data_IF_899250909277
#
_entry.id   IF_899250909277
#
_cell.length_a   1.000
_cell.length_b   1.000
_cell.length_c   1.000
_cell.angle_alpha   90.00
_cell.angle_beta   90.00
_cell.angle_gamma   90.00
#
_symmetry.space_group_name_H-M   'P 1'
#
loop_
_entity.id
_entity.type
_entity.pdbx_description
1 polymer ?
#
# COMPACT_ATOMS: atom_id res chain seq x y z
N UNK A 1 22.15 10.68 -15.63
CA UNK A 1 20.57 11.32 -15.51
C UNK A 1 20.26 11.56 -14.34
N UNK A 2 19.21 12.04 -13.88
CA UNK A 2 18.71 12.46 -12.87
C UNK A 2 17.22 11.06 -12.59
N UNK A 3 16.83 10.58 -11.99
CA UNK A 3 16.02 9.59 -11.18
C UNK A 3 14.72 10.56 -10.59
N UNK A 4 13.59 9.81 -11.54
CA UNK A 4 12.43 10.87 -11.04
C UNK A 4 11.09 10.32 -10.14
N UNK A 5 11.05 10.48 -8.89
CA UNK A 5 10.10 9.41 -8.03
C UNK A 5 9.21 9.79 -7.86
N UNK A 6 8.10 8.95 -8.01
CA UNK A 6 6.56 9.54 -7.13
C UNK A 6 6.10 8.71 -5.93
N UNK A 7 5.96 9.94 -4.60
CA UNK A 7 5.70 9.70 -3.88
C UNK A 7 3.91 10.15 -3.33
N UNK A 8 4.05 8.65 -3.03
CA UNK A 8 2.16 8.63 -2.77
C UNK A 8 1.84 8.29 -1.08
N UNK A 9 0.83 9.17 -0.96
CA UNK A 9 0.55 9.24 0.71
C UNK A 9 -0.34 8.25 1.53
N UNK A 10 -0.56 7.80 2.24
CA UNK A 10 -1.54 7.26 3.21
C UNK A 10 -3.30 7.58 3.06
N UNK A 11 -4.20 6.95 3.25
CA UNK A 11 -5.31 7.84 2.85
C UNK A 11 -6.87 7.20 2.59
N UNK A 12 -6.19 5.80 3.06
CA UNK A 12 -7.15 4.75 2.46
C UNK A 12 -7.75 4.79 1.63
N UNK A 13 -9.30 4.17 1.55
CA UNK A 13 -9.91 4.52 -0.22
C UNK A 13 -10.39 5.48 -0.53
N UNK A 14 -10.40 6.87 0.00
CA UNK A 14 -10.55 8.01 -0.56
C UNK A 14 -9.56 8.31 -0.63
N UNK A 15 -8.34 8.14 -0.09
CA UNK A 15 -7.20 8.69 -0.92
C UNK A 15 -6.68 8.12 -2.05
N UNK A 16 -7.03 6.82 -2.29
CA UNK A 16 -6.63 6.02 -3.58
C UNK A 16 -7.34 7.12 -4.40
N UNK A 17 -8.78 6.82 -4.44
CA UNK A 17 -9.87 7.57 -5.44
C UNK A 17 -9.04 9.14 -5.63
N UNK A 18 -8.63 9.65 -4.73
CA UNK A 18 -8.04 11.11 -5.15
C UNK A 18 -6.67 11.10 -5.70
N UNK A 19 -5.73 10.52 -5.22
CA UNK A 19 -4.79 10.17 -6.27
C UNK A 19 -4.67 9.45 -7.27
N UNK A 20 -5.61 8.36 -7.67
CA UNK A 20 -5.84 7.93 -9.29
C UNK A 20 -6.39 9.29 -9.89
N UNK A 21 -7.37 10.01 -9.65
CA UNK A 21 -8.55 10.79 -10.24
C UNK A 21 -7.44 12.15 -10.41
N UNK A 22 -6.49 12.57 -9.53
CA UNK A 22 -5.21 13.39 -9.70
C UNK A 22 -4.70 13.04 -10.71
N UNK A 23 -4.09 12.04 -10.49
CA UNK A 23 -2.68 11.56 -11.71
C UNK A 23 -3.38 11.32 -12.92
N UNK A 24 -4.35 10.71 -13.05
CA UNK A 24 -5.57 10.98 -14.31
C UNK A 24 -5.53 11.68 -14.89
N UNK A 25 -5.83 13.40 -14.28
CA UNK A 25 -5.93 14.20 -15.19
C UNK A 25 -5.00 15.16 -15.20
N UNK A 26 -3.61 14.89 -14.44
CA UNK A 26 -1.99 15.23 -14.94
C UNK A 26 -1.70 14.63 -16.48
N UNK A 27 -2.21 13.39 -16.36
CA UNK A 27 -1.96 12.69 -17.59
C UNK A 27 -2.95 12.83 -18.68
N UNK A 28 -3.59 13.42 -18.57
CA UNK A 28 -5.09 14.10 -19.75
C UNK A 28 -4.35 15.57 -20.05
N UNK A 29 -3.32 16.05 -19.03
CA UNK A 29 -2.75 17.33 -19.56
C UNK A 29 -1.59 17.58 -20.22
N UNK A 30 -1.09 16.58 -20.21
CA UNK A 30 -0.18 16.10 -21.26
C UNK A 30 1.32 15.66 -19.80
N UNK A 31 1.36 15.53 -18.42
CA UNK A 31 2.32 15.46 -17.66
C UNK A 31 1.70 13.51 -17.15
N UNK A 32 1.99 12.78 -17.88
CA UNK A 32 2.27 11.54 -17.45
C UNK A 32 3.28 10.92 -16.35
N UNK A 33 2.18 10.80 -15.10
CA UNK A 33 3.60 10.23 -13.97
C UNK A 33 3.71 8.89 -13.98
N UNK A 34 3.12 8.00 -14.79
CA UNK A 34 4.01 6.91 -15.03
C UNK A 34 4.75 6.31 -15.53
N UNK A 35 5.49 7.84 -16.32
CA UNK A 35 6.89 7.62 -17.01
C UNK A 35 7.82 7.33 -15.92
N UNK A 36 7.66 7.34 -14.68
CA UNK A 36 8.74 7.74 -13.57
C UNK A 36 9.21 6.58 -13.46
N UNK A 37 10.60 6.66 -12.84
CA UNK A 37 11.89 5.64 -12.51
C UNK A 37 10.96 4.55 -11.54
N UNK A 38 10.52 5.20 -10.72
CA UNK A 38 9.97 4.96 -9.07
C UNK A 38 8.70 5.19 -8.97
N UNK A 39 8.20 4.48 -7.99
CA UNK A 39 6.83 4.84 -6.54
C UNK A 39 7.53 4.72 -5.80
N UNK A 40 6.95 5.54 -4.59
CA UNK A 40 7.59 5.03 -3.16
C UNK A 40 6.26 5.23 -2.37
N UNK A 41 5.12 4.35 -1.96
CA UNK A 41 3.90 4.87 -1.52
C UNK A 41 3.71 4.24 -0.07
N UNK A 42 3.08 4.17 0.58
CA UNK A 42 2.55 4.14 2.24
C UNK A 42 0.82 3.96 2.16
N UNK A 43 0.84 2.36 2.47
CA UNK A 43 -0.80 2.20 2.61
C UNK A 43 -1.32 2.65 1.07
N UNK A 44 -3.05 3.30 1.18
CA UNK A 44 -3.55 3.80 -0.35
C UNK A 44 -2.26 3.79 -1.07
N UNK A 45 -1.19 4.81 -1.18
CA UNK A 45 -0.20 5.15 -1.87
C UNK A 45 0.73 3.97 -2.23
N UNK A 46 0.91 2.87 -1.35
CA UNK A 46 1.64 1.67 -2.33
C UNK A 46 0.83 0.75 -3.18
N UNK A 47 -0.69 0.28 -2.75
CA UNK A 47 -1.52 0.44 -3.50
C UNK A 47 -1.55 0.89 -4.99
N UNK A 48 -1.79 2.45 -4.89
CA UNK A 48 -1.94 3.13 -6.53
C UNK A 48 -0.63 3.21 -7.11
N UNK A 49 0.83 3.38 -6.25
CA UNK A 49 1.67 3.33 -7.33
C UNK A 49 1.93 1.73 -7.35
N UNK A 50 1.51 0.61 -7.17
CA UNK A 50 1.28 -0.82 -7.89
C UNK A 50 0.85 -0.68 -8.96
N UNK A 51 -0.66 -0.20 -8.91
CA UNK A 51 -1.36 -0.21 -10.06
C UNK A 51 -0.73 0.72 -11.33
N UNK A 52 0.08 1.87 -10.64
CA UNK A 52 0.32 2.68 -12.15
C UNK A 52 1.75 2.71 -12.63
N UNK A 53 1.92 1.37 -11.66
CA UNK A 53 3.34 0.60 -12.08
C UNK A 53 3.09 -0.86 -12.51
N UNK A 54 2.03 -1.01 -13.21
CA UNK A 54 1.34 -2.22 -13.68
C UNK A 54 0.92 -1.52 -15.54
N UNK A 55 0.97 -2.66 -16.28
CA UNK A 55 1.09 -2.89 -17.74
C UNK A 55 -0.42 -2.30 -18.01
N UNK A 56 -1.36 -2.01 -17.10
CA UNK A 56 -2.58 -1.51 -17.53
C UNK A 56 -2.94 0.07 -17.76
N UNK A 57 -3.41 -0.01 -19.08
CA UNK A 57 -3.81 2.05 -19.50
C UNK A 57 -5.03 2.26 -18.49
N UNK A 58 -4.88 3.82 -19.00
CA UNK A 58 -5.23 4.82 -17.28
C UNK A 58 -6.57 4.38 -17.78
N UNK A 59 -7.73 4.04 -18.72
CA UNK A 59 -8.88 3.82 -18.76
C UNK A 59 -9.00 2.25 -18.37
N UNK A 60 -8.67 1.11 -18.42
CA UNK A 60 -8.46 -0.16 -17.25
C UNK A 60 -8.24 0.44 -15.59
N UNK A 61 -7.26 1.11 -15.63
CA UNK A 61 -7.13 1.73 -13.88
C UNK A 61 -8.05 2.66 -13.66
N UNK A 62 -8.90 3.02 -14.38
CA UNK A 62 -10.30 4.23 -14.15
C UNK A 62 -11.16 3.55 -14.34
N UNK A 63 -12.02 2.48 -14.97
CA UNK A 63 -12.88 1.78 -14.79
C UNK A 63 -12.79 0.87 -14.03
N UNK A 64 -11.89 0.36 -13.04
CA UNK A 64 -11.58 -0.29 -12.33
C UNK A 64 -11.25 -0.28 -10.97
N UNK A 65 -11.05 1.61 -11.03
CA UNK A 65 -11.37 2.44 -9.70
C UNK A 65 -12.99 2.41 -9.38
N UNK A 66 -13.63 2.80 -10.60
CA UNK A 66 -15.11 3.07 -10.27
C UNK A 66 -15.65 1.93 -10.42
N UNK A 67 -15.68 0.63 -10.60
CA UNK A 67 -16.65 -0.07 -11.02
C UNK A 67 -15.82 -1.68 -9.91
N UNK A 68 -14.64 -2.34 -9.87
CA UNK A 68 -14.55 -2.89 -8.76
C UNK A 68 -14.62 -2.84 -7.59
N UNK A 69 -15.41 -3.77 -7.24
CA UNK A 69 -15.90 -3.83 -5.65
C UNK A 69 -15.14 -4.48 -4.68
N UNK A 70 -13.90 -3.91 -3.91
CA UNK A 70 -12.99 -4.88 -3.15
C UNK A 70 -13.94 -4.97 -1.66
N UNK A 71 -13.71 -6.40 -1.81
CA UNK A 71 -14.34 -7.49 -0.74
C UNK A 71 -13.66 -6.34 0.64
N UNK A 72 -14.13 -6.19 1.63
CA UNK A 72 -14.27 -5.54 2.81
C UNK A 72 -13.40 -6.30 3.67
N UNK A 73 -13.26 -7.40 3.74
CA UNK A 73 -12.62 -8.62 4.72
C UNK A 73 -11.10 -7.73 5.16
N UNK A 74 -11.52 -7.09 6.52
CA UNK A 74 -10.52 -7.16 7.25
C UNK A 74 -10.64 -8.34 8.16
N UNK A 75 -9.55 -8.82 8.43
CA UNK A 75 -9.46 -9.92 9.99
C UNK A 75 -9.48 -9.87 11.13
N UNK A 76 -9.19 -8.11 10.84
CA UNK A 76 -9.13 -7.73 12.65
C UNK A 76 -10.05 -7.16 12.68
N UNK A 77 -10.73 -7.02 13.94
CA UNK A 77 -11.93 -6.65 14.27
C UNK A 77 -11.98 -4.78 14.77
N UNK A 78 -12.59 -4.04 15.01
CA UNK A 78 -12.35 -2.67 15.91
C UNK A 78 -11.70 -2.83 16.97
N UNK A 79 -11.87 -3.78 17.60
CA UNK A 79 -11.20 -3.79 18.56
C UNK A 79 -9.64 -4.08 18.77
N UNK A 80 -9.59 -5.64 17.93
CA UNK A 80 -8.25 -5.67 17.37
C UNK A 80 -7.13 -4.75 17.17
N UNK A 81 -8.15 -3.54 16.05
CA UNK A 81 -7.04 -2.45 15.87
C UNK A 81 -6.89 -1.63 16.76
N UNK A 82 -7.72 -1.16 17.53
CA UNK A 82 -7.82 -0.85 18.77
C UNK A 82 -6.64 -1.56 19.88
N UNK A 83 -6.48 -2.35 20.32
CA UNK A 83 -5.49 -2.63 20.68
C UNK A 83 -3.90 -2.97 20.44
N UNK A 84 -3.93 -2.66 18.77
CA UNK A 84 -2.61 -3.02 18.22
C UNK A 84 -2.34 -1.25 18.28
N UNK A 85 -3.12 -0.43 17.86
CA UNK A 85 -2.28 1.13 18.16
C UNK A 85 -2.15 1.50 19.92
N UNK A 86 -2.81 0.97 20.53
CA UNK A 86 -2.84 0.66 21.74
C UNK A 86 -1.27 0.52 22.17
N UNK A 87 -1.32 -0.76 21.77
CA UNK A 87 0.43 -1.06 21.76
C UNK A 87 1.97 -0.03 20.81
N UNK A 88 1.38 0.08 20.47
CA UNK A 88 2.16 1.16 19.31
C UNK A 88 2.04 2.50 20.48
N UNK A 89 1.07 2.77 20.83
CA UNK A 89 1.56 4.38 21.88
C UNK A 89 2.20 3.86 22.74
N UNK A 90 2.01 2.69 23.53
CA UNK A 90 2.87 2.11 24.84
C UNK A 90 4.18 1.93 24.33
N UNK A 91 4.29 1.51 23.57
CA UNK A 91 5.82 1.59 22.73
C UNK A 91 6.66 2.42 22.35
N UNK A 92 5.61 3.50 21.86
CA UNK A 92 6.22 4.82 21.95
C UNK A 92 6.54 5.74 22.85
N UNK A 93 5.61 5.57 24.03
CA UNK A 93 6.02 6.07 25.74
C UNK A 93 7.45 5.13 26.29
N UNK A 94 7.30 4.15 25.87
CA UNK A 94 8.60 3.73 26.67
C UNK A 94 9.47 3.42 26.24
N UNK A 95 10.10 3.36 24.73
CA UNK A 95 11.25 3.34 24.13
C UNK A 95 12.35 4.48 24.49
N UNK A 96 12.94 4.07 24.54
CA UNK A 96 14.40 5.58 25.18
C UNK A 96 15.26 5.66 23.69
N UNK A 97 15.15 4.70 23.11
CA UNK A 97 15.95 4.26 21.26
C UNK A 97 15.82 4.10 20.28
N UNK A 98 16.24 4.56 19.27
CA UNK A 98 15.90 3.58 18.01
C UNK A 98 15.42 2.55 18.08
N UNK A 99 16.27 1.73 18.43
CA UNK A 99 16.51 0.10 18.48
C UNK A 99 15.46 -0.47 19.25
N UNK A 100 15.53 0.39 20.61
CA UNK A 100 14.45 -0.55 21.26
C UNK A 100 12.58 -0.28 20.39
N UNK A 101 12.79 0.50 19.86
CA UNK A 101 11.61 1.10 19.13
C UNK A 101 11.73 0.06 17.63
N UNK A 102 12.60 -0.05 17.27
CA UNK A 102 12.54 -0.60 15.95
C UNK A 102 12.50 -2.44 16.60
N UNK A 103 13.37 -2.64 17.42
CA UNK A 103 13.15 -4.62 18.25
C UNK A 103 11.45 -4.75 18.71
N UNK A 104 10.82 -3.24 19.62
CA UNK A 104 9.52 -3.64 19.87
C UNK A 104 8.55 -3.52 18.78
N UNK A 105 8.67 -2.80 18.09
CA UNK A 105 7.93 -2.74 16.57
C UNK A 105 7.94 -4.15 15.82
N UNK A 106 9.06 -5.11 15.81
CA UNK A 106 9.30 -6.26 15.03
C UNK A 106 9.10 -7.28 16.30
N UNK A 107 8.57 -7.08 17.17
CA UNK A 107 8.30 -8.18 18.04
C UNK A 107 6.74 -8.19 17.50
N UNK A 108 6.36 -6.94 17.77
CA UNK A 108 4.76 -7.04 17.38
C UNK A 108 4.51 -7.41 16.37
N UNK A 109 5.07 -7.53 15.26
CA UNK A 109 5.14 -7.98 13.77
C UNK A 109 5.28 -9.18 13.31
N UNK A 110 5.97 -10.24 14.49
CA UNK A 110 6.44 -11.50 14.12
C UNK A 110 5.39 -12.48 15.40
N UNK A 111 4.56 -11.53 15.91
CA UNK A 111 3.13 -12.07 16.48
C UNK A 111 2.04 -11.31 16.55
N UNK A 112 1.38 -11.81 15.22
CA UNK A 112 0.02 -11.34 14.48
C UNK A 112 -1.02 -11.65 15.18
N UNK A 113 -2.13 -10.68 15.44
CA UNK A 113 -3.09 -10.97 16.29
C UNK A 113 -3.82 -12.29 15.31
N UNK A 114 -3.76 -12.08 13.87
CA UNK A 114 -4.42 -13.30 13.14
C UNK A 114 -3.32 -14.04 12.36
N UNK A 115 -3.13 -14.97 12.54
CA UNK A 115 -1.92 -16.21 11.68
C UNK A 115 -3.33 -16.16 10.22
N UNK A 116 -2.98 -15.97 9.13
CA UNK A 116 -3.70 -16.15 7.95
C UNK A 116 -2.38 -17.34 6.80
N UNK A 117 -3.36 -18.46 6.39
CA UNK A 117 -2.53 -18.67 5.15
C UNK A 117 -2.22 -18.06 4.64
N UNK A 118 -0.41 -18.50 3.60
CA UNK A 118 -0.42 -17.25 2.84
C UNK A 118 -0.94 -17.17 1.70
N UNK A 119 -1.71 -18.34 1.09
CA UNK A 119 -2.92 -18.07 -0.04
C UNK A 119 -3.63 -16.76 0.47
N UNK A 120 -4.42 -17.02 1.61
CA UNK A 120 -5.50 -16.00 2.13
C UNK A 120 -4.86 -14.83 2.20
N UNK A 121 -3.87 -14.49 2.96
CA UNK A 121 -2.95 -13.01 2.63
C UNK A 121 -2.65 -12.60 1.41
N UNK A 122 -2.48 -13.11 0.20
CA UNK A 122 -1.96 -12.94 -1.15
C UNK A 122 -3.69 -12.64 -1.48
N UNK A 123 -4.49 -13.55 -1.65
CA UNK A 123 -6.04 -13.31 -2.28
C UNK A 123 -6.48 -11.64 -1.78
N UNK A 124 -5.76 -11.11 -0.51
CA UNK A 124 -6.30 -9.77 0.11
C UNK A 124 -5.78 -9.38 -0.49
N UNK A 125 -4.26 -9.20 -0.85
CA UNK A 125 -3.82 -8.17 -1.49
C UNK A 125 -4.22 -7.66 -2.79
N UNK A 126 -4.35 -9.12 -3.49
CA UNK A 126 -4.68 -9.36 -4.71
C UNK A 126 -6.19 -8.61 -5.12
N UNK A 127 -6.88 -8.60 -4.40
CA UNK A 127 -8.89 -8.12 -3.90
C UNK A 127 -8.67 -6.36 -3.75
N UNK A 128 -7.11 -6.35 -3.35
CA UNK A 128 -7.03 -4.60 -2.81
C UNK A 128 -6.60 -3.65 -3.87
N UNK A 129 -5.47 -4.67 -4.81
CA UNK A 129 -5.46 -4.32 -5.84
C UNK A 129 -6.21 -3.83 -6.98
N UNK A 130 -7.30 -4.70 -7.07
CA UNK A 130 -8.23 -5.00 -8.46
C UNK A 130 -7.32 -5.91 -9.42
N UNK A 131 -8.03 -5.93 -10.57
CA UNK A 131 -7.94 -6.66 -11.85
C UNK A 131 -6.96 -6.16 -12.83
N UNK A 132 -6.99 -4.87 -12.58
CA UNK A 132 -5.38 -3.17 -13.37
C UNK A 132 -4.49 -3.91 -12.98
N UNK A 133 -4.28 -5.00 -11.92
CA UNK A 133 -2.74 -5.81 -11.80
C UNK A 133 -2.52 -6.99 -11.68
N UNK A 134 -1.98 -7.80 -13.37
CA UNK A 134 -2.40 -8.98 -13.68
C UNK A 134 -0.83 -9.40 -13.54
N UNK A 135 -0.84 -9.69 -12.04
CA UNK A 135 0.73 -10.57 -11.74
C UNK A 135 1.63 -9.77 -11.07
N UNK A 136 2.77 -10.47 -11.04
CA UNK A 136 4.29 -9.68 -10.82
C UNK A 136 4.50 -8.34 -11.77
N UNK A 137 4.35 -7.24 -11.17
CA UNK A 137 5.02 -5.92 -12.08
C UNK A 137 6.25 -5.82 -12.09
N UNK A 138 7.27 -6.16 -12.96
CA UNK A 138 8.47 -5.89 -13.38
C UNK A 138 9.20 -4.86 -12.60
N UNK A 139 8.32 -3.64 -12.33
CA UNK A 139 9.06 -2.32 -11.85
C UNK A 139 8.83 -2.40 -10.00
N UNK A 140 8.09 -3.53 -9.87
CA UNK A 140 8.32 -3.92 -8.12
C UNK A 140 9.45 -3.77 -8.01
N UNK A 141 9.85 -2.79 -7.03
CA UNK A 141 11.18 -3.55 -6.03
C UNK A 141 10.67 -4.10 -4.69
N UNK A 142 11.14 -5.01 -3.98
CA UNK A 142 11.03 -5.51 -2.62
C UNK A 142 12.36 -5.59 -2.57
N UNK A 143 12.60 -4.50 -1.24
CA UNK A 143 13.73 -4.53 -0.69
C UNK A 143 13.31 -5.00 1.04
N UNK A 144 13.81 -5.85 0.76
CA UNK A 144 14.25 -6.80 2.51
C UNK A 144 15.66 -6.11 2.87
N UNK A 145 15.06 -5.48 4.07
CA UNK A 145 16.33 -5.01 4.73
C UNK A 145 16.60 -6.27 5.83
N UNK A 146 18.02 -6.78 5.61
CA UNK A 146 18.38 -7.66 6.84
C UNK A 146 18.62 -6.93 8.27
N UNK A 147 17.76 -7.12 9.08
CA UNK A 147 18.00 -6.69 10.64
C UNK A 147 19.11 -7.41 11.27
#
# INVERSE_FOLDING_TARGET
>A
MATTSVILGAGGQFGMAWEIGYLRGLAEKGLDLRDADEFVGTSAGAQVGTVLASEADWETIWEEQLNYQREAENPLTDDDLADIFAQFDQLEKNARTVEEWIDGMSQMAMHPKVDLPETERLNMIRNSLGNAVSGWTPKIKIVVTEV
#
